data_IF_830578399100
#
_entry.id   IF_830578399100
#
_cell.length_a   1.000
_cell.length_b   1.000
_cell.length_c   1.000
_cell.angle_alpha   90.00
_cell.angle_beta   90.00
_cell.angle_gamma   90.00
#
_symmetry.space_group_name_H-M   'P 1'
#
loop_
_entity.id
_entity.type
_entity.pdbx_description
1 polymer ?
#
# COMPACT_ATOMS: atom_id res chain seq x y z
N UNK A 1 3.64 4.98 -52.19
CA UNK A 1 4.23 4.58 -50.93
C UNK A 1 4.65 6.20 -50.28
N UNK A 2 4.20 6.56 -49.23
CA UNK A 2 4.43 7.76 -48.23
C UNK A 2 4.94 7.66 -46.86
N UNK A 3 6.12 7.53 -46.90
CA UNK A 3 6.96 7.20 -45.51
C UNK A 3 8.16 8.31 -44.80
N UNK A 4 8.19 9.30 -45.65
CA UNK A 4 9.31 10.44 -45.30
C UNK A 4 8.67 11.34 -44.58
N UNK A 5 7.75 11.09 -43.76
CA UNK A 5 6.95 12.46 -43.07
C UNK A 5 7.78 12.76 -41.68
N UNK A 6 8.21 11.61 -41.17
CA UNK A 6 8.74 10.94 -39.49
C UNK A 6 10.12 11.37 -39.20
N UNK A 7 11.02 11.44 -40.43
CA UNK A 7 12.34 11.81 -40.33
C UNK A 7 13.01 13.15 -40.51
N UNK A 8 11.99 13.77 -41.18
CA UNK A 8 12.06 15.21 -41.63
C UNK A 8 11.99 16.21 -40.39
N UNK A 9 11.15 16.03 -39.78
CA UNK A 9 10.55 16.72 -37.96
C UNK A 9 11.44 17.04 -36.90
N UNK A 10 13.10 17.70 -37.15
CA UNK A 10 13.65 18.10 -36.17
C UNK A 10 13.25 18.42 -35.25
N UNK A 11 13.35 17.59 -34.22
CA UNK A 11 13.24 17.95 -32.56
C UNK A 11 11.77 16.57 -32.21
N UNK A 12 11.20 16.02 -32.99
CA UNK A 12 10.58 14.64 -32.54
C UNK A 12 11.09 13.88 -31.12
N UNK A 13 12.76 13.89 -30.76
CA UNK A 13 13.00 13.04 -30.15
C UNK A 13 13.12 13.70 -28.71
N UNK A 14 12.96 14.88 -28.81
CA UNK A 14 12.25 15.61 -27.54
C UNK A 14 11.04 15.09 -26.78
N UNK A 15 10.29 14.86 -27.40
CA UNK A 15 8.76 14.43 -26.63
C UNK A 15 9.20 12.79 -25.90
N UNK A 16 9.38 12.13 -26.83
CA UNK A 16 10.31 10.16 -25.93
C UNK A 16 10.94 10.50 -24.70
N UNK A 17 11.73 11.68 -24.91
CA UNK A 17 13.11 12.12 -23.54
C UNK A 17 12.09 12.99 -22.21
N UNK A 18 11.41 13.84 -22.71
CA UNK A 18 9.93 14.47 -21.27
C UNK A 18 8.97 13.46 -20.98
N UNK A 19 8.63 12.86 -22.05
CA UNK A 19 7.36 11.21 -21.78
C UNK A 19 8.40 10.70 -20.30
N UNK A 20 9.41 10.38 -20.15
CA UNK A 20 10.17 9.46 -19.73
C UNK A 20 10.87 10.16 -18.36
N UNK A 21 10.99 11.21 -18.32
CA UNK A 21 11.23 11.88 -17.42
C UNK A 21 10.18 12.39 -16.77
N UNK A 22 9.23 12.60 -16.74
CA UNK A 22 7.77 13.26 -16.76
C UNK A 22 6.75 11.81 -16.10
N UNK A 23 7.03 10.69 -16.58
CA UNK A 23 6.56 9.12 -15.91
C UNK A 23 7.60 8.31 -14.60
N UNK A 24 9.16 8.58 -14.84
CA UNK A 24 9.51 8.42 -13.53
C UNK A 24 9.80 9.48 -12.53
N UNK A 25 9.73 10.94 -12.72
CA UNK A 25 8.95 11.97 -11.94
C UNK A 25 7.76 11.37 -10.93
N UNK A 26 7.00 11.25 -12.21
CA UNK A 26 5.62 10.71 -11.11
C UNK A 26 6.12 9.48 -9.95
N UNK A 27 6.07 8.33 -10.56
CA UNK A 27 6.54 7.56 -9.93
C UNK A 27 7.90 7.81 -8.34
N UNK A 28 8.93 8.65 -8.51
CA UNK A 28 9.59 9.03 -7.44
C UNK A 28 8.14 10.14 -6.70
N UNK A 29 7.46 10.44 -6.95
CA UNK A 29 6.41 11.47 -5.98
C UNK A 29 5.11 10.74 -5.69
N UNK A 30 4.97 9.14 -6.03
CA UNK A 30 4.47 9.00 -5.77
C UNK A 30 4.76 7.80 -4.11
N UNK A 31 6.12 7.27 -4.29
CA UNK A 31 7.28 6.76 -3.60
C UNK A 31 6.92 7.34 -2.36
N UNK A 32 7.61 8.90 -2.66
CA UNK A 32 7.29 9.89 -1.67
C UNK A 32 6.47 9.87 -0.37
N UNK A 33 5.11 10.03 -1.58
CA UNK A 33 3.96 9.98 -0.35
C UNK A 33 3.55 8.72 0.00
N UNK A 34 3.64 7.60 -0.72
CA UNK A 34 3.35 6.55 0.44
C UNK A 34 4.32 6.01 1.16
N UNK A 35 5.39 6.54 1.20
CA UNK A 35 6.36 6.79 2.23
C UNK A 35 6.07 7.73 4.17
N UNK A 36 5.66 8.55 3.35
CA UNK A 36 5.06 9.62 4.28
C UNK A 36 4.08 9.61 4.86
N UNK A 37 3.12 8.74 3.87
CA UNK A 37 1.56 7.98 4.94
C UNK A 37 1.77 6.90 5.92
N UNK A 38 2.77 6.29 5.19
CA UNK A 38 3.02 4.90 6.30
C UNK A 38 3.26 5.51 7.74
N UNK A 39 4.28 6.84 7.95
CA UNK A 39 5.05 7.19 9.35
C UNK A 39 4.01 7.86 9.93
N UNK A 40 2.67 8.42 9.60
CA UNK A 40 1.75 9.20 10.23
C UNK A 40 0.65 8.04 11.10
N UNK A 41 0.28 6.88 10.61
CA UNK A 41 -0.95 6.37 11.25
C UNK A 41 -0.19 4.98 11.37
N UNK A 42 0.82 4.52 11.50
CA UNK A 42 1.22 3.32 11.89
C UNK A 42 1.71 3.28 13.72
N UNK A 43 1.73 4.47 14.28
CA UNK A 43 2.06 4.56 15.48
C UNK A 43 0.85 4.23 16.45
N UNK A 44 -0.06 4.74 16.20
CA UNK A 44 -1.87 4.81 16.23
C UNK A 44 -2.53 3.59 16.16
N UNK A 45 -1.72 2.46 15.35
CA UNK A 45 -2.93 1.01 14.97
C UNK A 45 -1.85 0.45 15.33
N UNK A 46 -0.76 0.28 15.22
CA UNK A 46 0.06 -0.96 15.60
C UNK A 46 0.22 -0.62 17.09
N UNK A 47 -0.38 0.27 18.12
CA UNK A 47 -0.71 0.04 19.28
C UNK A 47 -2.12 -0.54 19.59
N UNK A 48 -2.64 -0.98 19.15
CA UNK A 48 -4.21 -1.67 19.01
C UNK A 48 -3.97 -3.21 19.49
N UNK A 49 -4.19 -3.57 20.25
CA UNK A 49 -4.06 -4.96 20.42
C UNK A 49 -4.70 -5.60 19.93
N UNK A 50 -4.31 -6.43 18.87
CA UNK A 50 -5.14 -7.57 18.39
C UNK A 50 -6.04 -8.32 19.10
N UNK A 51 -7.52 -8.30 19.85
CA UNK A 51 -7.88 -8.37 20.92
C UNK A 51 -7.47 -10.28 21.28
N UNK A 52 -6.94 -10.72 21.78
CA UNK A 52 -6.86 -11.80 22.07
C UNK A 52 -8.14 -12.69 22.29
N UNK A 53 -8.81 -13.28 21.98
CA UNK A 53 -10.06 -14.04 22.10
C UNK A 53 -10.14 -14.98 22.95
N UNK A 54 -9.94 -13.89 24.55
CA UNK A 54 -9.84 -14.80 25.29
C UNK A 54 -11.28 -15.22 26.04
N UNK A 55 -12.37 -14.66 25.13
CA UNK A 55 -13.78 -14.85 25.61
C UNK A 55 -14.39 -16.03 24.80
N UNK A 56 -13.46 -17.51 24.20
CA UNK A 56 -13.91 -18.75 23.72
C UNK A 56 -13.54 -19.92 24.73
N UNK A 57 -13.18 -19.27 25.78
CA UNK A 57 -12.78 -20.31 26.93
C UNK A 57 -13.68 -20.72 28.54
N UNK A 58 -14.52 -19.81 28.50
CA UNK A 58 -15.60 -20.17 29.75
C UNK A 58 -16.77 -20.53 29.03
N UNK A 59 -17.46 -20.77 27.50
CA UNK A 59 -18.41 -21.67 27.40
C UNK A 59 -18.49 -22.91 27.95
N UNK A 60 -17.53 -23.78 28.32
CA UNK A 60 -17.45 -24.97 28.31
C UNK A 60 -17.10 -25.56 29.73
N UNK A 61 -17.20 -24.57 30.81
CA UNK A 61 -16.60 -25.30 32.08
C UNK A 61 -17.77 -24.97 33.11
N UNK A 62 -19.05 -24.88 32.41
CA UNK A 62 -19.92 -24.30 33.86
C UNK A 62 -20.52 -25.59 34.20
N UNK A 63 -20.83 -27.15 34.27
CA UNK A 63 -21.18 -27.94 33.77
C UNK A 63 -20.45 -29.45 35.05
N UNK A 64 -19.81 -29.46 35.82
CA UNK A 64 -19.15 -30.68 36.73
C UNK A 64 -18.58 -29.96 37.73
N UNK A 65 -18.52 -29.23 38.32
CA UNK A 65 -18.12 -28.93 39.77
C UNK A 65 -19.26 -28.46 41.08
N UNK A 66 -20.14 -28.97 40.73
CA UNK A 66 -20.88 -29.22 42.19
C UNK A 66 -21.65 -30.47 42.34
N UNK A 67 -20.56 -30.84 42.30
CA UNK A 67 -20.07 -32.93 43.23
C UNK A 67 -20.73 -31.89 44.71
N UNK A 68 -21.84 -32.30 45.32
CA UNK A 68 -21.95 -33.59 46.30
C UNK A 68 -21.06 -33.60 47.53
N UNK A 69 -21.08 -32.74 48.57
CA UNK A 69 -21.26 -33.40 49.75
C UNK A 69 -22.65 -32.37 50.46
#
# INVERSE_FOLDING_TARGET
MRRDVIETIQGVEIFPLISLVIFVGFFIGMIYYLVRLKRSDIDRWSAMPLEEDESHNQLFNHDTKSKGD
#
